data_IF_169613950618
#
_entry.id   IF_169613950618
#
_cell.length_a   1.000
_cell.length_b   1.000
_cell.length_c   1.000
_cell.angle_alpha   90.00
_cell.angle_beta   90.00
_cell.angle_gamma   90.00
#
_symmetry.space_group_name_H-M   'P 1'
#
loop_
_entity.id
_entity.type
_entity.pdbx_description
1 polymer ?
#
# COMPACT_ATOMS: atom_id res chain seq x y z
N UNK A 1 21.40 -3.21 -52.51
CA UNK A 1 22.21 -1.76 -52.21
C UNK A 1 21.21 -1.58 -52.45
N UNK A 2 20.82 -0.83 -51.31
CA UNK A 2 21.12 -0.31 -50.10
C UNK A 2 19.83 0.45 -49.28
N UNK A 3 19.62 0.00 -48.45
CA UNK A 3 18.88 -0.33 -47.19
C UNK A 3 19.11 1.37 -46.77
N UNK A 4 18.08 2.73 -46.46
CA UNK A 4 17.91 3.65 -45.62
C UNK A 4 16.67 3.76 -44.74
N UNK A 5 17.01 2.66 -43.61
CA UNK A 5 16.46 2.91 -41.98
C UNK A 5 15.82 4.37 -42.04
N UNK A 6 15.46 5.57 -42.37
CA UNK A 6 14.91 6.86 -41.45
C UNK A 6 14.49 6.19 -40.12
N UNK A 7 15.39 6.31 -39.33
CA UNK A 7 15.11 6.24 -37.82
C UNK A 7 14.06 7.48 -37.77
N UNK A 8 13.27 7.45 -36.70
CA UNK A 8 12.19 8.18 -36.25
C UNK A 8 12.51 8.92 -35.44
N UNK A 9 12.93 10.53 -35.31
CA UNK A 9 13.81 11.57 -34.62
C UNK A 9 13.26 11.27 -33.51
N UNK A 10 13.81 10.82 -32.43
CA UNK A 10 13.83 10.53 -30.82
C UNK A 10 13.81 11.54 -29.80
N UNK A 11 12.62 12.05 -29.24
CA UNK A 11 12.84 13.74 -28.97
C UNK A 11 12.54 13.69 -26.79
N UNK A 12 13.32 14.44 -26.56
CA UNK A 12 12.91 14.15 -24.94
C UNK A 12 11.28 14.58 -24.68
N UNK A 13 10.39 13.85 -23.91
CA UNK A 13 9.21 14.10 -24.00
C UNK A 13 8.71 15.04 -22.97
N UNK A 14 9.98 15.77 -22.19
CA UNK A 14 9.80 16.60 -20.80
C UNK A 14 9.31 17.74 -21.38
N UNK A 15 8.30 18.75 -20.72
CA UNK A 15 8.37 20.14 -21.09
C UNK A 15 9.21 20.92 -21.01
N UNK A 16 9.46 21.50 -21.90
CA UNK A 16 10.64 22.82 -21.77
C UNK A 16 12.47 22.01 -22.29
N UNK A 17 12.53 20.90 -22.43
CA UNK A 17 13.28 19.82 -23.43
C UNK A 17 13.44 19.50 -24.75
N UNK A 18 14.03 20.14 -25.40
CA UNK A 18 14.52 20.05 -26.97
C UNK A 18 15.50 19.12 -27.70
N UNK A 19 16.05 18.11 -26.45
CA UNK A 19 17.60 17.35 -26.87
C UNK A 19 17.03 16.18 -27.50
N UNK A 20 17.71 15.96 -29.08
CA UNK A 20 17.61 15.34 -29.66
C UNK A 20 18.11 13.55 -28.95
N UNK A 21 17.89 12.88 -28.88
CA UNK A 21 17.94 11.34 -28.63
C UNK A 21 18.07 10.25 -29.61
N UNK A 22 18.21 10.52 -30.48
CA UNK A 22 17.89 9.35 -31.35
C UNK A 22 19.11 8.87 -31.71
N UNK A 23 20.37 9.56 -31.28
CA UNK A 23 21.55 8.51 -31.56
C UNK A 23 22.63 7.94 -30.01
N UNK A 24 21.40 8.64 -28.94
CA UNK A 24 22.08 7.94 -27.83
C UNK A 24 21.08 6.63 -27.47
N UNK A 25 22.56 5.91 -26.30
CA UNK A 25 22.25 4.39 -26.17
C UNK A 25 21.02 4.32 -25.48
N UNK A 26 20.24 3.54 -25.03
CA UNK A 26 19.35 3.44 -24.06
C UNK A 26 19.89 4.25 -22.43
N UNK A 27 21.35 3.61 -21.91
CA UNK A 27 21.75 4.04 -20.68
C UNK A 27 21.72 5.83 -21.26
N UNK A 28 22.30 6.11 -21.91
CA UNK A 28 22.96 7.82 -22.23
C UNK A 28 21.38 8.47 -21.84
N UNK A 29 20.22 8.01 -23.30
CA UNK A 29 18.79 8.08 -22.94
C UNK A 29 18.13 8.35 -21.54
N UNK A 30 18.48 7.38 -20.82
CA UNK A 30 17.88 7.54 -19.35
C UNK A 30 18.79 8.65 -18.32
N UNK A 31 20.56 8.38 -18.57
CA UNK A 31 20.53 9.29 -18.07
C UNK A 31 20.59 10.98 -18.13
N UNK A 32 19.92 11.14 -19.30
CA UNK A 32 19.24 12.59 -19.95
C UNK A 32 18.09 13.18 -19.02
N UNK A 33 16.91 11.61 -19.08
CA UNK A 33 16.30 11.64 -18.16
C UNK A 33 16.48 11.90 -16.79
N UNK A 34 17.45 11.55 -16.10
CA UNK A 34 17.57 11.81 -14.56
C UNK A 34 17.84 13.25 -14.23
N UNK A 35 18.70 13.67 -15.51
CA UNK A 35 19.31 15.30 -15.06
C UNK A 35 18.09 16.30 -14.89
N UNK A 36 16.66 15.73 -15.79
CA UNK A 36 15.81 16.36 -15.42
C UNK A 36 15.26 16.47 -14.23
N UNK A 37 14.94 15.56 -13.48
CA UNK A 37 15.06 15.31 -12.36
C UNK A 37 15.68 16.14 -10.90
N UNK A 38 17.19 16.12 -11.38
CA UNK A 38 18.14 16.40 -10.46
C UNK A 38 18.13 18.32 -10.44
N UNK A 39 17.66 18.51 -12.03
CA UNK A 39 18.12 20.16 -11.69
C UNK A 39 16.58 21.16 -11.28
N UNK A 40 15.12 20.25 -11.01
CA UNK A 40 14.59 21.24 -9.62
C UNK A 40 14.93 21.63 -9.05
N UNK A 41 15.72 21.68 -8.08
CA UNK A 41 16.84 22.27 -7.26
C UNK A 41 17.44 23.92 -7.62
N UNK A 42 17.41 24.19 -8.56
CA UNK A 42 18.38 25.02 -9.00
C UNK A 42 17.76 25.99 -10.35
N UNK A 43 17.11 27.33 -10.38
CA UNK A 43 16.68 28.24 -10.56
C UNK A 43 15.72 28.71 -10.56
N UNK A 44 15.53 29.76 -9.52
CA UNK A 44 14.75 31.12 -9.88
C UNK A 44 15.94 31.73 -10.89
N UNK A 45 15.28 33.06 -11.30
CA UNK A 45 15.43 33.71 -12.23
C UNK A 45 16.12 33.85 -13.82
N UNK A 46 15.29 34.13 -14.85
CA UNK A 46 15.40 35.58 -15.04
C UNK A 46 14.12 35.67 -16.60
N UNK A 47 13.17 36.12 -16.51
CA UNK A 47 12.34 36.64 -17.38
C UNK A 47 12.69 37.20 -19.29
N UNK A 48 11.72 37.33 -19.91
CA UNK A 48 11.98 37.68 -21.15
C UNK A 48 12.15 37.25 -22.89
N UNK A 49 11.50 37.03 -23.60
CA UNK A 49 10.27 37.69 -24.74
C UNK A 49 10.13 37.24 -25.47
N UNK A 50 8.82 37.50 -26.07
CA UNK A 50 8.02 37.33 -27.61
C UNK A 50 8.59 36.07 -28.81
N UNK A 51 7.71 36.26 -29.83
CA UNK A 51 6.38 36.75 -30.17
C UNK A 51 5.98 35.03 -31.41
N UNK A 52 4.91 35.22 -31.97
CA UNK A 52 4.47 35.17 -32.89
C UNK A 52 3.55 33.20 -33.41
N UNK A 53 2.49 33.44 -34.23
CA UNK A 53 1.55 32.30 -34.28
C UNK A 53 1.70 31.56 -35.40
N UNK A 54 0.94 30.15 -35.07
CA UNK A 54 -0.29 29.53 -36.02
C UNK A 54 -0.32 28.24 -35.56
N UNK A 55 -1.93 28.66 -36.49
CA UNK A 55 -3.24 27.50 -35.58
C UNK A 55 -2.69 26.01 -35.78
N UNK A 56 -2.89 25.00 -34.57
CA UNK A 56 -3.74 23.60 -35.13
C UNK A 56 -4.07 23.44 -33.54
N UNK A 57 -4.65 24.09 -32.59
CA UNK A 57 -5.05 23.70 -31.42
C UNK A 57 -6.36 24.01 -30.93
N UNK A 58 -7.25 23.35 -31.51
CA UNK A 58 -8.62 23.51 -30.22
C UNK A 58 -9.49 22.29 -30.02
N UNK A 59 -8.88 21.46 -30.57
CA UNK A 59 -9.93 19.93 -29.67
C UNK A 59 -9.03 19.25 -28.24
N UNK A 60 -7.73 19.27 -27.91
CA UNK A 60 -7.34 18.69 -26.99
C UNK A 60 -7.15 19.54 -25.70
N UNK A 61 -6.81 21.00 -25.79
CA UNK A 61 -6.43 21.65 -24.93
C UNK A 61 -8.19 22.36 -24.39
N UNK A 62 -9.13 21.98 -24.91
CA UNK A 62 -10.52 22.49 -24.59
C UNK A 62 -10.70 21.95 -23.63
N UNK A 63 -11.01 20.40 -23.12
CA UNK A 63 -10.92 20.32 -21.67
C UNK A 63 -10.56 20.46 -20.92
N UNK A 64 -9.05 20.80 -20.57
CA UNK A 64 -8.05 21.40 -19.78
C UNK A 64 -7.76 22.79 -18.76
N UNK A 65 -8.71 23.49 -20.36
CA UNK A 65 -9.91 24.85 -19.98
C UNK A 65 -11.04 25.13 -19.84
N UNK A 66 -11.48 23.91 -20.24
CA UNK A 66 -12.87 23.93 -19.47
C UNK A 66 -13.62 23.53 -17.93
N UNK A 67 -12.04 23.14 -17.68
CA UNK A 67 -12.23 22.93 -15.87
C UNK A 67 -11.77 24.22 -15.32
N UNK A 68 -11.65 24.99 -16.23
CA UNK A 68 -11.37 26.67 -15.41
C UNK A 68 -12.39 27.38 -14.86
N UNK A 69 -12.87 26.85 -14.17
CA UNK A 69 -14.14 27.79 -14.01
C UNK A 69 -13.99 28.89 -13.30
N UNK A 70 -14.20 29.97 -12.99
CA UNK A 70 -14.23 31.46 -12.69
C UNK A 70 -13.21 31.32 -11.10
N UNK A 71 -12.12 32.03 -11.07
CA UNK A 71 -11.24 31.76 -10.17
C UNK A 71 -11.32 33.13 -9.18
N UNK A 72 -12.98 33.27 -8.94
CA UNK A 72 -13.33 34.57 -8.16
C UNK A 72 -14.33 34.38 -6.65
N UNK A 73 -14.54 32.86 -6.38
CA UNK A 73 -15.38 32.84 -5.38
C UNK A 73 -15.04 31.17 -4.71
N UNK A 74 -13.69 30.89 -4.68
CA UNK A 74 -12.82 29.54 -3.59
C UNK A 74 -12.97 30.17 -2.22
N UNK A 75 -13.85 30.36 -1.48
CA UNK A 75 -13.23 30.06 -0.27
C UNK A 75 -12.43 29.46 0.62
N UNK A 76 -11.38 29.79 1.00
CA UNK A 76 -10.39 29.09 1.04
C UNK A 76 -10.73 28.11 2.16
N UNK A 77 -10.51 26.72 1.50
CA UNK A 77 -10.89 25.44 2.38
C UNK A 77 -9.49 25.03 3.52
N UNK A 78 -10.21 25.08 4.65
CA UNK A 78 -8.95 24.89 5.55
C UNK A 78 -7.83 23.78 5.47
N UNK A 79 -6.76 24.43 5.26
CA UNK A 79 -5.64 23.18 5.17
C UNK A 79 -5.53 21.71 5.36
N UNK A 80 -6.26 21.45 6.81
CA UNK A 80 -6.28 20.03 7.25
C UNK A 80 -7.57 19.11 6.53
N UNK A 81 -8.21 19.72 6.19
CA UNK A 81 -9.30 18.58 5.24
C UNK A 81 -8.97 18.06 4.22
N UNK A 82 -7.56 18.49 3.48
CA UNK A 82 -7.39 17.86 2.15
C UNK A 82 -6.08 17.37 2.34
N UNK A 83 -5.57 17.30 3.60
CA UNK A 83 -3.94 16.43 3.39
C UNK A 83 -4.16 14.93 2.46
N UNK A 84 -3.89 14.65 1.79
CA UNK A 84 -3.02 13.49 1.27
C UNK A 84 -1.70 13.24 1.02
N UNK A 85 -1.88 11.79 1.19
CA UNK A 85 0.11 11.22 1.16
C UNK A 85 -0.57 9.90 0.64
N UNK A 86 0.78 9.18 -0.55
CA UNK A 86 1.04 8.01 -0.94
C UNK A 86 2.36 7.56 -0.69
N UNK A 87 2.37 6.11 -0.91
CA UNK A 87 3.88 5.78 -0.52
C UNK A 87 4.93 5.67 -1.27
N UNK A 88 4.61 6.51 -2.28
CA UNK A 88 6.14 7.13 -3.20
C UNK A 88 6.67 9.18 -2.92
N UNK A 89 5.83 9.18 -1.90
CA UNK A 89 6.21 10.52 -1.85
C UNK A 89 7.04 10.10 -0.49
N UNK A 90 8.51 11.46 -0.57
CA UNK A 90 9.78 11.38 0.20
C UNK A 90 9.13 12.02 1.76
N UNK A 91 7.97 12.78 1.92
CA UNK A 91 7.69 13.23 2.95
C UNK A 91 6.73 11.83 4.04
N UNK A 92 7.36 12.02 5.60
CA UNK A 92 6.69 10.98 6.40
C UNK A 92 5.65 11.06 6.52
N UNK A 93 4.48 10.07 6.37
CA UNK A 93 3.19 9.19 6.42
C UNK A 93 2.67 10.61 7.75
N UNK A 94 1.46 11.15 7.23
CA UNK A 94 0.61 11.99 8.63
C UNK A 94 0.23 10.96 9.34
N UNK A 95 -0.07 11.36 10.76
CA UNK A 95 -0.83 10.91 11.43
C UNK A 95 -1.55 10.10 11.32
N UNK A 96 -2.62 10.39 10.36
CA UNK A 96 -3.55 9.49 10.31
C UNK A 96 -3.63 8.46 8.83
N UNK A 97 -2.48 8.34 8.10
CA UNK A 97 -2.06 7.36 7.67
C UNK A 97 -1.16 6.76 8.04
N UNK A 98 -1.53 5.15 7.97
CA UNK A 98 -0.68 3.99 8.46
C UNK A 98 -0.51 3.17 6.72
N UNK A 99 0.97 3.50 6.50
CA UNK A 99 1.47 2.54 5.43
C UNK A 99 2.42 0.64 5.79
N UNK A 100 2.54 0.76 4.65
CA UNK A 100 2.90 -0.90 5.43
C UNK A 100 2.16 -2.27 6.05
N UNK A 101 0.37 -1.83 6.03
CA UNK A 101 -0.09 -2.90 6.79
C UNK A 101 -0.54 -4.02 6.51
N UNK A 102 -0.17 -4.41 4.71
CA UNK A 102 -0.70 -5.02 4.29
C UNK A 102 0.91 -6.64 4.56
N UNK A 103 2.34 -6.09 4.29
CA UNK A 103 3.63 -7.17 5.21
C UNK A 103 2.72 -7.21 6.93
N UNK A 104 2.41 -6.01 7.33
CA UNK A 104 2.20 -7.23 8.63
C UNK A 104 1.44 -7.70 8.65
N UNK A 105 0.25 -7.33 8.25
CA UNK A 105 -0.82 -8.45 8.33
C UNK A 105 -0.54 -9.84 7.73
N UNK A 106 0.18 -9.62 6.30
CA UNK A 106 0.77 -11.01 5.68
C UNK A 106 1.72 -11.81 6.86
N UNK A 107 2.85 -11.38 7.51
CA UNK A 107 3.50 -11.96 8.38
C UNK A 107 2.67 -12.30 9.84
N UNK A 108 1.16 -12.05 9.95
CA UNK A 108 0.39 -12.42 10.60
C UNK A 108 -0.26 -13.37 10.28
N UNK A 109 -0.88 -13.80 9.45
CA UNK A 109 -1.15 -15.08 8.54
C UNK A 109 -0.59 -15.86 8.38
N UNK A 110 1.05 -15.59 8.16
CA UNK A 110 1.94 -16.80 8.01
C UNK A 110 1.74 -17.65 9.65
N UNK A 111 1.88 -16.65 10.35
CA UNK A 111 1.84 -17.28 11.76
C UNK A 111 0.65 -17.92 12.08
N UNK A 112 -0.66 -17.20 11.56
CA UNK A 112 -1.72 -17.89 11.80
C UNK A 112 -1.71 -19.50 11.32
N UNK A 113 -0.97 -19.17 9.97
CA UNK A 113 -1.46 -20.70 9.20
C UNK A 113 0.37 -21.50 9.71
N UNK A 114 1.14 -21.66 10.50
CA UNK A 114 1.84 -22.00 11.15
C UNK A 114 1.08 -22.71 12.81
N UNK A 115 0.08 -22.03 13.21
CA UNK A 115 -0.55 -22.28 14.13
C UNK A 115 -1.95 -22.76 13.37
N UNK A 116 -1.88 -23.18 11.79
CA UNK A 116 -3.29 -24.21 11.42
C UNK A 116 -4.48 -23.73 11.25
N UNK A 117 -4.90 -21.93 11.48
CA UNK A 117 -5.79 -21.13 11.83
C UNK A 117 -6.31 -20.77 10.57
N UNK A 118 -5.10 -20.36 10.02
CA UNK A 118 -5.21 -20.03 8.14
C UNK A 118 -4.63 -21.17 7.03
N UNK A 119 -5.54 -20.97 6.24
CA UNK A 119 -4.91 -22.81 5.30
C UNK A 119 -4.82 -22.13 4.21
N UNK A 120 -5.36 -20.64 3.53
CA UNK A 120 -4.76 -19.45 2.32
C UNK A 120 -4.94 -18.43 2.79
N UNK A 121 -4.55 -17.44 2.59
CA UNK A 121 -4.97 -16.08 2.18
C UNK A 121 -4.24 -15.37 1.00
N UNK A 122 -4.82 -14.59 0.65
CA UNK A 122 -4.55 -13.52 -0.78
C UNK A 122 -4.79 -12.07 0.22
N UNK A 123 -4.23 -11.28 -0.16
CA UNK A 123 -3.84 -9.64 0.25
C UNK A 123 -3.86 -9.06 -1.68
N UNK A 124 -4.29 -8.09 -0.89
CA UNK A 124 -4.23 -6.69 -2.53
C UNK A 124 -2.96 -6.44 -2.39
N UNK A 125 -2.85 -5.04 -3.47
CA UNK A 125 -1.33 -4.60 -3.64
C UNK A 125 -1.25 -4.19 -2.24
N UNK A 126 0.51 -4.57 -2.22
CA UNK A 126 0.84 -4.18 -1.03
C UNK A 126 1.40 -2.77 -0.52
N UNK A 127 1.08 -1.71 -1.14
CA UNK A 127 1.62 -0.03 -0.93
C UNK A 127 0.04 0.70 -0.59
N UNK A 128 -0.85 -0.21 -0.47
CA UNK A 128 -1.90 0.43 -0.06
C UNK A 128 -1.95 0.84 1.81
N UNK A 129 -2.13 2.13 1.80
CA UNK A 129 -2.30 2.62 3.04
C UNK A 129 -3.68 2.87 3.82
N UNK A 130 -3.58 2.65 5.13
CA UNK A 130 -4.75 2.85 5.74
C UNK A 130 -4.61 4.37 5.92
N UNK A 131 -6.18 4.73 6.06
CA UNK A 131 -6.44 6.51 6.34
C UNK A 131 -7.32 6.40 7.18
N UNK A 132 -7.02 6.60 8.54
CA UNK A 132 -8.21 6.97 9.49
C UNK A 132 -9.09 8.53 9.60
N UNK A 133 -9.95 8.68 9.81
CA UNK A 133 -11.06 9.61 10.24
C UNK A 133 -10.53 10.45 11.14
N UNK A 134 -10.34 11.78 11.05
CA UNK A 134 -9.75 13.12 11.69
C UNK A 134 -11.63 13.60 12.38
N UNK A 135 -10.76 14.30 13.32
CA UNK A 135 -12.32 15.23 14.25
C UNK A 135 -13.14 15.76 12.85
N UNK A 136 -12.43 16.54 12.52
CA UNK A 136 -13.77 17.13 11.64
C UNK A 136 -14.69 16.00 10.25
N UNK A 137 -14.03 15.17 9.89
CA UNK A 137 -15.23 14.17 9.58
C UNK A 137 -15.86 13.03 10.42
N UNK A 138 -15.32 12.70 11.71
CA UNK A 138 -15.67 12.08 12.57
C UNK A 138 -17.64 11.72 12.18
N UNK A 139 -17.65 10.14 12.11
CA UNK A 139 -19.18 9.93 12.04
C UNK A 139 -19.94 10.30 10.23
N UNK A 140 -18.87 10.33 9.28
CA UNK A 140 -19.62 10.88 8.02
C UNK A 140 -18.71 10.49 6.69
N UNK A 141 -17.12 10.84 7.38
CA UNK A 141 -15.74 10.57 6.62
C UNK A 141 -15.95 9.25 5.70
N UNK A 142 -16.51 8.53 6.05
CA UNK A 142 -16.30 6.88 6.07
C UNK A 142 -15.93 6.85 4.34
N UNK A 143 -17.06 7.15 3.30
CA UNK A 143 -16.59 6.87 2.05
C UNK A 143 -15.90 7.77 1.54
N UNK A 144 -15.11 9.14 2.18
CA UNK A 144 -14.34 10.01 1.66
C UNK A 144 -13.01 9.24 2.31
N UNK A 145 -12.64 8.76 3.51
CA UNK A 145 -11.71 7.92 3.50
C UNK A 145 -11.20 6.73 3.18
N UNK A 146 -12.27 6.09 2.65
CA UNK A 146 -12.03 4.67 1.60
C UNK A 146 -11.81 5.15 0.11
N UNK A 147 -12.39 6.55 -0.38
CA UNK A 147 -11.64 6.91 -1.23
C UNK A 147 -10.18 7.23 -1.55
N UNK A 148 -9.59 7.85 -0.41
CA UNK A 148 -8.37 8.33 -0.24
C UNK A 148 -7.20 6.73 -0.11
N UNK A 149 -7.72 6.08 0.43
CA UNK A 149 -7.17 4.31 1.03
C UNK A 149 -7.20 3.49 -0.80
N UNK A 150 -7.92 4.04 -1.72
CA UNK A 150 -8.11 3.66 -2.98
C UNK A 150 -6.78 4.46 -3.64
N UNK A 151 -7.13 5.45 -3.48
CA UNK A 151 -6.50 6.58 -4.16
C UNK A 151 -5.02 6.16 -3.76
N UNK A 152 -4.32 5.71 -2.85
CA UNK A 152 -2.70 5.49 -2.38
C UNK A 152 -2.44 3.91 -2.98
N UNK A 153 -3.41 3.55 -3.35
CA UNK A 153 -2.99 1.81 -4.58
C UNK A 153 -2.61 2.57 -5.61
N UNK A 154 -4.11 3.30 -6.14
CA UNK A 154 -3.79 3.62 -7.79
C UNK A 154 -3.32 4.30 -8.17
N UNK A 155 -2.81 5.45 -7.35
CA UNK A 155 -1.71 6.69 -7.61
C UNK A 155 -0.21 5.60 -8.06
N UNK A 156 0.00 4.37 -7.12
CA UNK A 156 1.61 4.07 -7.15
C UNK A 156 1.79 2.83 -7.71
N UNK A 157 0.70 2.07 -7.92
CA UNK A 157 0.32 0.87 -8.64
C UNK A 157 1.46 0.73 -10.46
N UNK A 158 1.73 0.14 -10.94
CA UNK A 158 3.01 0.72 -12.36
C UNK A 158 2.19 -0.26 -13.30
N UNK A 159 0.84 -0.89 -13.39
CA UNK A 159 0.27 -1.26 -14.21
C UNK A 159 0.00 -0.74 -15.35
N UNK A 160 -0.84 0.69 -14.68
CA UNK A 160 -1.37 1.98 -14.92
C UNK A 160 -0.83 3.40 -14.65
N UNK A 161 0.18 3.93 -14.90
CA UNK A 161 0.99 4.92 -14.61
C UNK A 161 0.24 6.31 -14.98
N UNK A 162 -0.50 6.30 -15.88
CA UNK A 162 -1.26 7.07 -16.02
C UNK A 162 -2.81 7.51 -14.80
N UNK A 163 -2.94 6.49 -14.25
CA UNK A 163 -3.70 6.96 -12.81
C UNK A 163 -3.19 8.08 -12.15
N UNK A 164 -1.68 8.34 -12.16
CA UNK A 164 -1.45 9.00 -10.76
C UNK A 164 -1.70 10.46 -11.13
N UNK A 165 -1.20 10.90 -12.42
CA UNK A 165 -1.89 12.46 -13.03
C UNK A 165 -3.37 12.75 -13.17
N UNK A 166 -4.18 11.65 -13.54
CA UNK A 166 -5.23 11.82 -13.35
C UNK A 166 -6.13 12.14 -12.18
N UNK A 167 -5.57 11.68 -11.09
CA UNK A 167 -6.13 11.83 -9.78
C UNK A 167 -5.52 13.08 -9.04
N UNK A 168 -3.81 13.25 -9.41
CA UNK A 168 -3.61 14.58 -8.93
C UNK A 168 -4.03 15.97 -9.56
N UNK A 169 -3.99 15.90 -10.62
CA UNK A 169 -4.54 16.90 -11.41
C UNK A 169 -6.18 17.18 -11.69
N UNK A 170 -6.94 18.60 -11.26
CA UNK A 170 -6.78 19.84 -11.55
C UNK A 170 -6.35 20.00 -9.83
N UNK A 171 -7.26 18.87 -9.23
CA UNK A 171 -6.68 18.98 -7.44
C UNK A 171 -6.48 17.51 -7.47
N UNK A 172 -5.17 17.67 -6.22
CA UNK A 172 -5.14 15.87 -5.84
C UNK A 172 -6.56 15.14 -4.66
N UNK A 173 -6.38 14.03 -4.20
CA UNK A 173 -7.29 13.46 -3.60
C UNK A 173 -7.45 14.25 -2.22
N UNK A 174 -8.08 14.27 -1.54
CA UNK A 174 -8.84 14.86 -0.24
C UNK A 174 -10.52 14.68 0.22
N UNK A 175 -10.61 15.01 1.17
CA UNK A 175 -12.29 14.94 1.52
C UNK A 175 -13.06 15.82 0.92
N UNK A 176 -12.47 17.10 1.44
CA UNK A 176 -13.13 18.03 0.59
C UNK A 176 -12.63 18.83 -1.05
N UNK A 177 -11.61 17.89 -1.58
CA UNK A 177 -11.63 18.18 -2.43
C UNK A 177 -12.58 16.85 -3.40
N UNK A 178 -12.60 15.88 -2.84
CA UNK A 178 -13.83 14.68 -3.49
C UNK A 178 -15.16 15.89 -3.44
N UNK A 179 -15.31 16.48 -2.48
CA UNK A 179 -16.61 16.92 -2.56
C UNK A 179 -16.53 17.85 -4.15
N UNK A 180 -15.53 18.58 -4.21
CA UNK A 180 -15.83 19.71 -5.46
C UNK A 180 -15.74 18.70 -6.75
N UNK A 181 -14.68 17.75 -6.46
CA UNK A 181 -14.87 16.42 -7.30
C UNK A 181 -16.31 16.12 -8.24
N UNK A 182 -17.04 15.59 -6.98
CA UNK A 182 -18.48 14.83 -7.22
C UNK A 182 -19.36 16.08 -8.19
N UNK A 183 -19.03 17.19 -7.12
CA UNK A 183 -20.07 18.43 -7.32
C UNK A 183 -19.70 18.70 -9.22
N UNK A 184 -18.71 19.04 -9.31
CA UNK A 184 -18.20 19.31 -10.76
C UNK A 184 -18.61 18.24 -12.04
N UNK A 185 -18.32 17.08 -11.18
CA UNK A 185 -19.08 15.86 -12.49
C UNK A 185 -20.67 16.04 -12.65
N UNK A 186 -21.42 16.25 -11.42
CA UNK A 186 -22.59 16.75 -11.64
C UNK A 186 -23.21 17.71 -11.99
N UNK A 187 -22.19 18.92 -12.13
CA UNK A 187 -22.94 20.05 -13.14
C UNK A 187 -22.31 19.54 -14.50
N UNK A 188 -21.56 18.98 -14.70
CA UNK A 188 -21.40 18.32 -16.06
C UNK A 188 -22.42 17.08 -16.56
N UNK A 189 -23.42 16.92 -15.89
CA UNK A 189 -24.71 15.46 -15.96
C UNK A 189 -24.18 14.27 -15.67
N UNK A 190 -23.20 14.33 -14.94
CA UNK A 190 -22.71 12.76 -13.98
C UNK A 190 -23.90 12.68 -13.45
N UNK A 191 -24.68 11.51 -13.07
CA UNK A 191 -25.45 11.17 -11.91
C UNK A 191 -26.61 12.21 -11.34
N UNK A 192 -27.91 12.41 -12.03
CA UNK A 192 -28.22 13.18 -12.11
C UNK A 192 -29.47 12.71 -10.57
N UNK A 193 -29.45 11.50 -10.59
CA UNK A 193 -30.32 10.99 -9.35
C UNK A 193 -29.68 11.15 -8.37
N UNK A 194 -28.18 10.38 -7.76
CA UNK A 194 -27.47 11.21 -6.76
C UNK A 194 -26.89 12.31 -6.46
N UNK A 195 -27.07 13.08 -7.54
CA UNK A 195 -26.85 14.71 -7.57
C UNK A 195 -28.44 15.02 -6.56
N UNK A 196 -29.91 15.18 -7.21
CA UNK A 196 -31.05 14.91 -6.45
C UNK A 196 -30.81 14.48 -5.03
N UNK A 197 -30.80 13.27 -4.75
CA UNK A 197 -30.38 12.74 -3.22
C UNK A 197 -29.85 13.86 -2.42
N UNK A 198 -28.58 14.12 -3.17
CA UNK A 198 -27.73 14.87 -2.71
C UNK A 198 -27.88 16.58 -2.05
N UNK A 199 -29.04 16.53 -3.07
CA UNK A 199 -29.56 18.36 -2.83
C UNK A 199 -28.26 18.83 -3.87
N UNK A 200 -27.67 18.69 -4.46
CA UNK A 200 -26.68 18.87 -5.48
C UNK A 200 -25.58 19.80 -4.16
N UNK A 201 -25.72 19.73 -3.55
CA UNK A 201 -24.62 20.66 -2.68
C UNK A 201 -24.03 19.31 -2.00
N UNK A 202 -22.45 18.90 -1.97
CA UNK A 202 -21.36 18.31 -1.49
C UNK A 202 -20.48 19.33 -0.06
N UNK A 203 -19.90 19.83 -0.86
CA UNK A 203 -19.02 21.52 -0.75
C UNK A 203 -19.78 21.73 0.53
N UNK A 204 -18.68 21.91 1.39
CA UNK A 204 -19.07 22.57 2.67
C UNK A 204 -20.38 21.92 3.82
N UNK A 205 -20.64 20.49 3.27
CA UNK A 205 -21.37 19.49 3.62
C UNK A 205 -20.96 18.57 4.76
N UNK A 206 -21.31 17.77 5.34
CA UNK A 206 -20.82 16.50 6.45
C UNK A 206 -22.00 15.29 5.52
N UNK A 207 -22.48 15.45 4.74
CA UNK A 207 -23.48 14.07 3.87
C UNK A 207 -22.25 12.79 3.56
N UNK A 208 -23.03 12.00 4.13
CA UNK A 208 -22.74 10.90 3.74
C UNK A 208 -22.41 10.50 2.13
N UNK A 209 -21.31 10.02 1.33
CA UNK A 209 -21.48 9.30 0.46
C UNK A 209 -21.13 7.95 0.52
N UNK A 210 -21.82 7.17 -0.64
CA UNK A 210 -21.39 5.92 -1.07
C UNK A 210 -20.42 5.59 -1.97
N UNK A 211 -20.63 4.39 -2.43
CA UNK A 211 -19.90 3.65 -3.55
C UNK A 211 -20.30 4.07 -5.16
N UNK A 212 -21.58 4.76 -5.48
CA UNK A 212 -22.33 5.63 -6.51
C UNK A 212 -21.37 6.94 -6.67
N UNK A 213 -20.93 8.04 -5.58
CA UNK A 213 -20.53 8.99 -5.48
C UNK A 213 -18.85 8.70 -6.20
N UNK A 214 -18.57 7.93 -5.16
CA UNK A 214 -16.81 6.98 -5.65
C UNK A 214 -16.88 7.29 -7.15
N UNK A 215 -17.98 6.32 -7.68
CA UNK A 215 -17.72 5.97 -8.76
C UNK A 215 -17.95 7.06 -9.97
N UNK A 216 -18.72 7.89 -9.80
CA UNK A 216 -18.76 9.16 -10.13
C UNK A 216 -17.92 9.61 -10.61
N UNK A 217 -16.63 10.14 -9.21
CA UNK A 217 -15.82 10.65 -9.27
C UNK A 217 -14.42 10.21 -10.33
N UNK A 218 -14.17 8.59 -9.73
CA UNK A 218 -13.23 8.14 -10.30
C UNK A 218 -13.29 7.78 -11.88
N UNK A 219 -14.86 7.74 -12.48
CA UNK A 219 -15.18 7.94 -13.83
C UNK A 219 -15.10 9.41 -14.87
N UNK A 220 -15.11 10.29 -13.73
CA UNK A 220 -15.38 11.62 -13.94
C UNK A 220 -13.96 12.27 -14.47
N UNK A 221 -12.62 11.52 -13.32
CA UNK A 221 -11.46 11.70 -13.34
C UNK A 221 -10.49 10.42 -14.47
N UNK A 222 -11.62 10.55 -15.34
CA UNK A 222 -10.94 8.84 -16.72
C UNK A 222 -10.62 7.66 -15.96
N UNK A 223 -10.69 7.35 -14.76
CA UNK A 223 -10.35 5.87 -14.38
C UNK A 223 -11.57 4.84 -14.05
N UNK A 224 -11.40 3.89 -14.74
CA UNK A 224 -12.21 2.96 -14.74
C UNK A 224 -12.71 2.30 -13.64
N UNK A 225 -13.97 2.40 -13.13
CA UNK A 225 -14.61 1.71 -12.05
C UNK A 225 -15.21 1.13 -12.07
N UNK A 226 -15.75 -0.07 -11.47
CA UNK A 226 -17.46 -1.04 -11.36
C UNK A 226 -17.91 -1.12 -10.20
N UNK A 227 -19.44 -1.45 -10.09
CA UNK A 227 -20.07 -1.18 -9.41
C UNK A 227 -20.64 -2.76 -9.23
N UNK A 228 -21.04 -3.84 -7.74
CA UNK A 228 -21.30 -4.84 -7.94
C UNK A 228 -22.52 -4.45 -6.89
N UNK A 229 -23.68 -5.03 -6.88
CA UNK A 229 -24.64 -4.83 -5.65
C UNK A 229 -25.23 -6.35 -5.63
N UNK A 230 -24.88 -6.79 -4.08
CA UNK A 230 -25.35 -8.17 -3.02
C UNK A 230 -26.48 -8.21 -2.55
N UNK A 231 -27.74 -8.83 -2.81
CA UNK A 231 -28.70 -9.21 -1.81
C UNK A 231 -28.17 -10.48 -1.38
N UNK A 232 -27.49 -10.30 0.20
CA UNK A 232 -27.81 -11.08 0.81
C UNK A 232 -28.88 -12.15 1.69
N UNK A 233 -29.96 -11.48 1.65
CA UNK A 233 -31.01 -12.13 1.88
C UNK A 233 -31.92 -13.46 1.95
N UNK A 234 -31.51 -14.19 0.30
CA UNK A 234 -31.92 -15.47 0.24
C UNK A 234 -30.37 -16.27 0.33
N UNK A 235 -28.96 -16.03 0.08
CA UNK A 235 -28.44 -16.76 -0.15
C UNK A 235 -26.93 -16.66 1.01
N UNK A 236 -27.23 -15.45 1.70
CA UNK A 236 -26.58 -15.35 3.12
C UNK A 236 -25.09 -14.63 2.29
N UNK A 237 -23.87 -14.57 2.96
CA UNK A 237 -23.20 -13.49 3.12
C UNK A 237 -22.05 -14.25 2.18
N UNK A 238 -22.61 -15.63 1.60
CA UNK A 238 -21.59 -16.39 0.97
C UNK A 238 -21.36 -15.86 -0.32
N UNK A 239 -22.31 -15.58 -0.96
CA UNK A 239 -22.26 -14.84 -2.64
C UNK A 239 -21.34 -13.89 -2.68
N UNK A 240 -21.24 -12.90 -1.78
CA UNK A 240 -20.39 -11.26 -1.01
C UNK A 240 -18.67 -12.29 -1.11
N UNK A 241 -18.44 -13.45 -0.02
CA UNK A 241 -17.53 -13.95 0.00
C UNK A 241 -16.82 -14.74 -0.86
N UNK A 242 -17.96 -15.42 -2.11
CA UNK A 242 -17.26 -16.26 -3.29
C UNK A 242 -16.82 -15.02 -4.15
N UNK A 243 -17.58 -13.89 -4.42
CA UNK A 243 -17.22 -13.05 -5.12
C UNK A 243 -15.75 -11.84 -5.46
N UNK A 244 -15.54 -11.94 -3.67
CA UNK A 244 -14.31 -11.23 -3.42
C UNK A 244 -13.16 -12.34 -3.44
N UNK A 245 -13.74 -13.65 -3.34
CA UNK A 245 -12.53 -14.84 -3.26
C UNK A 245 -11.90 -14.80 -4.63
N UNK A 246 -13.24 -14.89 -5.37
CA UNK A 246 -12.81 -14.79 -7.05
C UNK A 246 -12.06 -13.68 -7.41
N UNK A 247 -12.22 -12.58 -7.27
CA UNK A 247 -11.51 -11.29 -7.86
C UNK A 247 -10.02 -11.36 -7.33
N UNK A 248 -9.57 -11.47 -5.80
CA UNK A 248 -7.93 -12.14 -5.34
C UNK A 248 -7.31 -13.17 -6.21
N UNK A 249 -8.23 -14.47 -6.60
CA UNK A 249 -8.27 -15.71 -6.72
C UNK A 249 -7.08 -15.53 -8.10
N UNK A 250 -8.26 -14.93 -8.91
CA UNK A 250 -8.37 -14.81 -10.99
C UNK A 250 -6.87 -13.63 -11.01
N UNK A 251 -6.33 -13.21 -10.23
CA UNK A 251 -5.28 -12.39 -10.64
C UNK A 251 -3.63 -13.69 -10.61
N UNK A 252 -3.86 -14.81 -10.06
CA UNK A 252 -3.25 -16.20 -10.26
C UNK A 252 -2.74 -16.77 -11.39
N UNK A 253 -4.33 -16.67 -12.05
CA UNK A 253 -4.58 -18.01 -13.12
C UNK A 253 -4.82 -17.32 -14.55
N UNK A 254 -3.99 -16.20 -14.49
CA UNK A 254 -3.91 -16.11 -15.95
C UNK A 254 -3.27 -16.54 -16.81
N UNK A 255 -3.62 -17.27 -18.15
CA UNK A 255 -2.69 -18.73 -18.77
C UNK A 255 -1.54 -17.74 -19.01
N UNK A 256 -0.74 -17.99 -18.67
CA UNK A 256 0.89 -16.97 -19.28
C UNK A 256 1.79 -18.51 -19.04
N UNK A 257 1.90 -19.40 -19.68
CA UNK A 257 3.05 -20.59 -19.40
C UNK A 257 3.46 -20.71 -17.92
N UNK A 258 2.82 -21.46 -17.05
CA UNK A 258 3.22 -22.01 -15.74
C UNK A 258 4.45 -22.73 -15.98
N UNK A 259 5.55 -21.56 -15.48
CA UNK A 259 6.71 -21.23 -15.14
C UNK A 259 7.07 -22.14 -13.93
N UNK A 260 7.74 -22.33 -13.22
CA UNK A 260 8.57 -22.88 -11.99
C UNK A 260 7.65 -21.86 -10.85
N UNK A 261 7.68 -20.20 -10.82
CA UNK A 261 7.11 -19.39 -9.94
C UNK A 261 6.21 -19.34 -9.92
N UNK A 262 5.30 -19.86 -11.28
CA UNK A 262 3.47 -19.50 -10.72
C UNK A 262 3.03 -20.93 -9.66
N UNK A 263 3.70 -22.26 -10.32
CA UNK A 263 3.78 -23.32 -8.97
C UNK A 263 4.51 -22.89 -7.21
N UNK A 264 5.34 -22.36 -7.38
CA UNK A 264 6.19 -21.58 -6.14
C UNK A 264 4.99 -21.05 -5.59
N UNK A 265 4.03 -19.74 -6.42
CA UNK A 265 3.58 -19.41 -5.62
C UNK A 265 2.04 -19.65 -5.39
N UNK A 266 2.17 -20.96 -6.14
CA UNK A 266 0.20 -22.13 -5.93
C UNK A 266 1.10 -22.22 -4.50
N UNK A 267 2.09 -23.12 -3.82
CA UNK A 267 2.34 -23.51 -2.85
C UNK A 267 2.38 -22.74 -1.44
N UNK A 268 2.60 -20.99 -1.27
CA UNK A 268 2.56 -20.16 -0.63
C UNK A 268 1.15 -19.82 0.19
N UNK A 269 1.19 -19.82 1.91
CA UNK A 269 0.22 -20.05 2.33
C UNK A 269 -0.22 -18.11 2.27
N UNK A 270 0.34 -17.53 1.88
CA UNK A 270 -0.29 -16.27 1.93
C UNK A 270 0.30 -15.83 0.56
N UNK A 271 -0.49 -14.97 -0.37
CA UNK A 271 -0.36 -14.68 -1.57
C UNK A 271 -0.78 -13.45 -1.51
N UNK A 272 0.38 -12.60 -1.92
CA UNK A 272 0.37 -10.93 -2.89
C UNK A 272 -0.49 -10.82 -3.67
N UNK A 273 -0.97 -10.41 -4.47
CA UNK A 273 -1.60 -10.20 -5.81
C UNK A 273 -1.53 -8.62 -6.19
N UNK A 274 -1.51 -8.21 -7.56
CA UNK A 274 -1.49 -7.13 -7.67
C UNK A 274 -2.69 -6.59 -7.79
N UNK A 275 -3.85 -7.01 -7.33
CA UNK A 275 -4.76 -6.45 -7.36
C UNK A 275 -4.90 -5.48 -6.35
N UNK A 276 -5.89 -4.17 -7.07
CA UNK A 276 -6.18 -3.59 -6.15
C UNK A 276 -7.24 -3.40 -4.94
N UNK A 277 -7.16 -2.85 -3.80
CA UNK A 277 -8.35 -3.20 -2.94
C UNK A 277 -9.63 -2.43 -3.37
N UNK A 278 -10.47 -2.84 -2.53
CA UNK A 278 -12.30 -2.71 -2.74
C UNK A 278 -12.70 -2.43 -1.91
N UNK A 279 -13.92 -1.48 -2.09
CA UNK A 279 -14.82 -0.62 -1.33
C UNK A 279 -15.69 -1.47 -1.04
N UNK A 280 -15.93 -1.47 0.18
CA UNK A 280 -17.48 -2.58 0.46
C UNK A 280 -18.03 -1.26 1.15
N UNK A 281 -19.69 -1.00 0.53
CA UNK A 281 -20.61 -0.38 1.43
C UNK A 281 -21.57 -1.29 2.08
N UNK A 282 -22.35 -1.14 2.62
CA UNK A 282 -23.12 -1.09 3.63
C UNK A 282 -24.01 -0.16 3.92
N UNK A 283 -25.22 -0.24 4.78
CA UNK A 283 -25.94 0.74 4.98
C UNK A 283 -25.33 1.15 6.12
N UNK A 284 -25.29 2.48 7.15
CA UNK A 284 -24.41 2.92 7.79
C UNK A 284 -22.89 3.21 7.48
N UNK A 285 -21.75 2.49 6.85
CA UNK A 285 -20.92 2.32 6.86
C UNK A 285 -19.80 2.06 6.01
N UNK A 286 -18.77 2.42 5.25
CA UNK A 286 -17.74 1.53 4.13
C UNK A 286 -16.50 1.47 4.85
N UNK A 287 -16.05 0.41 4.55
CA UNK A 287 -14.77 -0.20 4.60
C UNK A 287 -13.84 -0.20 3.26
N UNK A 288 -12.76 -0.91 3.09
CA UNK A 288 -11.72 -0.67 2.17
C UNK A 288 -11.07 -2.54 2.27
N UNK A 289 -11.63 -3.65 1.85
CA UNK A 289 -10.95 -4.93 1.52
C UNK A 289 -10.32 -4.58 0.86
N UNK A 290 -9.25 -5.44 1.33
CA UNK A 290 -7.14 -5.58 1.40
C UNK A 290 -6.72 -6.92 1.46
N UNK A 291 -7.95 -7.79 1.49
CA UNK A 291 -7.56 -9.52 0.78
C UNK A 291 -8.49 -10.51 1.39
N UNK A 292 -8.50 -11.35 1.47
CA UNK A 292 -8.98 -12.17 2.34
C UNK A 292 -8.41 -13.81 3.12
N UNK A 293 -8.84 -13.89 3.78
CA UNK A 293 -8.08 -15.73 4.53
C UNK A 293 -9.16 -16.89 4.41
N UNK A 294 -8.97 -18.09 3.72
CA UNK A 294 -9.52 -19.08 4.26
C UNK A 294 -9.25 -19.94 5.54
N UNK A 295 -10.00 -19.76 6.69
CA UNK A 295 -9.50 -20.71 7.47
C UNK A 295 -9.71 -22.14 7.59
N UNK A 296 -9.49 -22.89 8.73
CA UNK A 296 -9.89 -24.53 9.04
C UNK A 296 -11.36 -24.08 8.68
N UNK A 297 -11.94 -25.36 7.82
CA UNK A 297 -12.81 -25.80 7.69
C UNK A 297 -13.70 -25.01 6.58
N UNK A 298 -12.90 -24.35 5.69
CA UNK A 298 -12.96 -23.40 4.45
C UNK A 298 -14.47 -22.00 4.60
N UNK A 299 -14.72 -21.72 6.59
CA UNK A 299 -14.57 -20.17 6.32
C UNK A 299 -13.86 -19.95 6.13
N UNK A 300 -14.33 -18.16 5.40
CA UNK A 300 -13.86 -16.89 4.96
C UNK A 300 -14.67 -15.88 5.95
N UNK A 301 -12.76 -14.93 6.43
CA UNK A 301 -12.91 -14.06 6.62
C UNK A 301 -11.96 -12.83 5.56
N UNK A 302 -13.09 -11.71 5.71
CA UNK A 302 -12.47 -10.69 4.68
C UNK A 302 -11.33 -9.74 5.77
N UNK A 303 -10.50 -9.04 4.89
CA UNK A 303 -9.60 -8.45 5.79
C UNK A 303 -9.90 -6.82 5.11
N UNK A 304 -9.97 -6.36 5.95
CA UNK A 304 -10.69 -4.84 5.79
C UNK A 304 -9.75 -3.95 6.67
N UNK A 305 -9.62 -2.95 5.82
CA UNK A 305 -9.12 -1.21 6.66
C UNK A 305 -10.41 -0.49 6.48
N UNK A 306 -10.47 -0.37 7.66
CA UNK A 306 -12.01 0.52 8.41
C UNK A 306 -11.18 1.74 8.63
N UNK A 307 -11.83 3.03 8.56
CA UNK A 307 -11.25 4.06 8.42
C UNK A 307 -11.50 4.38 9.79
N UNK A 308 -12.73 3.90 10.54
CA UNK A 308 -13.25 4.43 11.59
C UNK A 308 -12.42 3.99 13.36
N UNK A 309 -11.24 2.79 12.26
CA UNK A 309 -10.45 2.44 13.41
C UNK A 309 -8.97 2.74 13.18
N UNK A 310 -8.56 3.12 14.59
CA UNK A 310 -7.47 3.62 14.40
C UNK A 310 -6.22 2.58 14.98
N UNK A 311 -5.29 2.80 14.56
CA UNK A 311 -4.43 1.56 14.41
C UNK A 311 -3.69 1.54 15.35
N UNK A 312 -3.38 0.61 16.26
CA UNK A 312 -2.13 0.90 18.00
C UNK A 312 -1.30 1.43 17.53
N UNK A 313 -0.43 2.10 18.05
CA UNK A 313 0.82 2.67 18.05
C UNK A 313 1.96 1.69 17.48
N UNK A 314 1.91 0.54 18.24
CA UNK A 314 2.95 -0.42 18.56
C UNK A 314 2.76 -1.44 16.66
N UNK A 315 1.47 -1.52 16.43
CA UNK A 315 1.38 -2.03 14.50
C UNK A 315 1.60 -0.93 13.51
N UNK A 316 0.97 0.43 13.86
CA UNK A 316 1.87 1.30 13.09
C UNK A 316 3.21 1.60 13.22
N UNK A 317 3.81 1.63 13.85
CA UNK A 317 5.27 1.76 13.86
C UNK A 317 6.29 0.28 12.70
N UNK A 318 5.52 -0.60 13.24
CA UNK A 318 6.05 -2.22 12.61
C UNK A 318 5.51 -1.74 11.03
N UNK A 319 4.42 -1.22 10.92
CA UNK A 319 4.11 -0.92 9.74
C UNK A 319 4.49 0.08 8.71
N UNK A 320 5.16 1.25 9.32
CA UNK A 320 5.91 2.60 8.62
C UNK A 320 7.18 1.65 8.55
N UNK A 321 8.04 1.30 9.12
CA UNK A 321 9.40 0.29 8.97
C UNK A 321 9.58 -0.48 8.08
N UNK A 322 8.39 -1.49 7.76
CA UNK A 322 8.06 -2.02 6.53
C UNK A 322 7.89 -1.25 5.48
N UNK A 323 7.07 -0.32 5.74
CA UNK A 323 7.41 0.74 4.43
C UNK A 323 8.81 1.49 3.85
N UNK A 324 9.17 2.00 5.26
CA UNK A 324 10.78 2.56 4.89
C UNK A 324 11.84 1.33 4.24
N UNK A 325 11.59 0.08 4.92
CA UNK A 325 12.65 -0.86 4.21
C UNK A 325 12.80 -1.48 3.14
N UNK A 326 11.07 -1.46 2.49
CA UNK A 326 10.82 -2.05 1.02
C UNK A 326 11.21 -0.37 0.03
N UNK A 327 11.29 0.54 0.77
CA UNK A 327 11.57 2.17 0.05
C UNK A 327 13.25 2.12 0.13
N UNK A 328 14.00 1.67 0.75
CA UNK A 328 15.92 1.54 0.93
C UNK A 328 16.08 0.48 0.10
N UNK A 329 14.82 -0.13 -0.75
CA UNK A 329 15.71 -1.95 -1.45
C UNK A 329 16.23 -2.93 -0.78
N UNK A 330 15.58 -2.85 0.42
CA UNK A 330 16.19 -3.69 1.35
C UNK A 330 15.73 -5.19 1.71
N UNK A 331 16.23 -6.05 1.13
CA UNK A 331 15.21 -7.63 1.43
C UNK A 331 15.49 -7.38 3.09
N UNK A 332 14.47 -7.76 3.46
CA UNK A 332 14.91 -8.15 4.86
C UNK A 332 15.29 -9.29 5.18
N UNK A 333 16.65 -9.53 5.22
CA UNK A 333 17.83 -10.56 5.61
C UNK A 333 16.84 -10.79 6.84
N UNK A 334 16.67 -12.41 6.73
CA UNK A 334 16.38 -13.32 7.58
C UNK A 334 17.47 -13.30 8.60
N UNK A 335 17.33 -12.52 9.97
CA UNK A 335 18.40 -12.71 10.82
C UNK A 335 18.71 -14.70 11.10
N UNK A 336 19.44 -15.18 10.33
CA UNK A 336 20.10 -16.50 10.14
C UNK A 336 21.48 -16.13 11.29
N UNK A 337 21.71 -16.46 12.11
CA UNK A 337 23.06 -16.05 13.12
C UNK A 337 23.20 -17.24 13.40
N UNK A 338 24.20 -17.77 11.99
CA UNK A 338 24.90 -19.29 12.12
C UNK A 338 26.06 -18.99 13.09
N UNK A 339 25.73 -19.42 14.28
CA UNK A 339 26.96 -19.78 15.23
C UNK A 339 27.53 -21.43 14.56
N UNK A 340 28.47 -21.18 14.01
CA UNK A 340 29.27 -22.42 13.54
C UNK A 340 29.47 -23.35 15.02
N UNK A 341 29.67 -25.00 15.02
CA UNK A 341 30.19 -25.29 15.56
C UNK A 341 31.45 -25.92 15.68
N UNK A 342 32.36 -25.35 16.74
CA UNK A 342 34.08 -26.22 16.33
C UNK A 342 34.15 -26.54 17.64
N UNK A 343 33.54 -27.68 18.07
CA UNK A 343 34.39 -29.01 19.11
C UNK A 343 36.03 -28.44 19.32
N UNK A 344 36.04 -28.53 20.40
CA UNK A 344 37.54 -28.66 21.06
C UNK A 344 38.26 -30.31 20.49
N UNK A 345 39.07 -30.38 19.37
CA UNK A 345 39.70 -31.81 19.68
C UNK A 345 41.39 -32.02 19.78
N UNK A 346 41.64 -31.61 21.50
CA UNK A 346 43.16 -31.91 22.02
C UNK A 346 44.09 -33.09 20.84
N UNK A 347 44.67 -32.67 20.62
CA UNK A 347 45.79 -33.32 19.78
C UNK A 347 47.59 -32.69 20.16
N UNK A 348 48.81 -33.42 20.62
CA UNK A 348 49.75 -33.58 21.39
C UNK A 348 50.41 -33.36 19.95
N UNK A 349 51.84 -32.22 20.18
CA UNK A 349 53.03 -32.34 19.74
C UNK A 349 53.81 -31.16 19.90
N UNK A 350 54.82 -31.43 20.30
CA UNK A 350 55.83 -30.68 21.11
C UNK A 350 56.36 -29.97 19.55
N UNK A 351 57.48 -29.09 19.82
CA UNK A 351 58.53 -28.43 20.33
C UNK A 351 59.09 -27.32 19.71
N UNK A 352 60.17 -26.40 20.73
CA UNK A 352 60.69 -25.81 20.49
C UNK A 352 60.88 -24.32 19.67
N UNK A 353 61.09 -23.02 19.56
CA UNK A 353 61.94 -22.21 20.35
C UNK A 353 62.21 -20.75 19.66
N UNK A 354 62.19 -19.90 20.34
CA UNK A 354 63.24 -19.27 21.18
C UNK A 354 63.07 -17.95 21.68
N UNK A 355 63.92 -17.84 22.74
CA UNK A 355 64.28 -16.18 23.13
C UNK A 355 64.00 -15.07 22.39
N UNK A 356 63.75 -13.67 23.31
CA UNK A 356 64.94 -12.83 24.29
C UNK A 356 63.63 -12.28 25.12
N UNK A 357 63.44 -11.92 26.37
CA UNK A 357 64.20 -11.01 27.09
C UNK A 357 64.05 -9.49 26.95
N UNK A 358 62.89 -9.40 28.19
CA UNK A 358 63.89 -7.77 29.18
C UNK A 358 62.93 -7.99 30.63
N UNK A 359 64.11 -8.27 31.64
CA UNK A 359 62.96 -7.90 33.28
C UNK A 359 63.76 -6.00 33.12
N UNK A 360 64.07 -5.57 34.57
CA UNK A 360 63.22 -5.51 36.02
C UNK A 360 62.57 -4.19 36.29
N UNK A 361 61.54 -4.57 37.30
CA UNK A 361 62.00 -4.06 39.03
C UNK A 361 61.06 -3.23 39.43
N UNK A 362 60.78 -3.57 41.28
CA UNK A 362 60.34 -2.95 42.54
C UNK A 362 59.30 -3.30 42.94
N UNK A 363 59.65 -4.72 43.90
CA UNK A 363 59.47 -4.06 45.40
C UNK A 363 58.40 -3.41 45.89
N UNK A 364 57.97 -4.40 47.29
CA UNK A 364 57.56 -3.83 48.30
C UNK A 364 56.22 -4.93 49.36
N UNK A 365 56.55 -6.07 49.53
CA UNK A 365 56.47 -6.45 51.43
C UNK A 365 54.52 -5.90 51.72
N UNK A 366 54.11 -6.51 52.40
CA UNK A 366 54.62 -8.15 53.34
C UNK A 366 53.22 -8.57 54.33
N UNK A 367 53.04 -9.56 54.32
CA UNK A 367 53.02 -10.39 55.96
C UNK A 367 50.93 -10.55 55.62
N UNK A 368 50.70 -11.61 55.98
CA UNK A 368 50.94 -12.84 56.70
C UNK A 368 50.00 -13.73 57.17
N UNK A 369 50.27 -15.32 57.50
CA UNK A 369 49.52 -16.23 57.87
C UNK A 369 49.21 -17.50 57.00
N UNK A 370 49.62 -18.72 56.74
CA UNK A 370 49.08 -19.83 57.66
C UNK A 370 48.06 -20.24 57.97
N UNK A 371 48.06 -21.63 57.65
CA UNK A 371 48.22 -22.66 57.72
C UNK A 371 47.43 -24.10 56.80
N UNK A 372 47.88 -24.52 56.50
CA UNK A 372 47.26 -26.28 55.89
C UNK A 372 46.56 -27.14 57.00
N UNK A 373 45.90 -28.27 56.23
CA UNK A 373 45.00 -28.82 55.57
C UNK A 373 44.44 -29.55 55.50
N UNK A 374 43.11 -30.01 54.65
CA UNK A 374 42.59 -31.06 54.06
C UNK A 374 41.16 -32.01 54.78
N UNK A 375 40.20 -32.14 54.10
CA UNK A 375 39.47 -33.41 54.14
C UNK A 375 38.80 -33.03 52.79
N UNK A 376 38.72 -34.39 52.17
CA UNK A 376 37.87 -34.84 50.87
C UNK A 376 36.57 -35.16 51.59
N UNK A 377 35.36 -34.89 51.25
CA UNK A 377 33.90 -35.76 51.28
C UNK A 377 33.22 -35.34 49.78
N UNK A 378 32.85 -36.70 49.44
CA UNK A 378 32.09 -36.27 47.92
C UNK A 378 31.23 -36.16 48.56
N UNK A 379 29.70 -35.20 48.22
CA UNK A 379 28.21 -35.78 48.47
C UNK A 379 27.79 -35.19 46.93
N UNK A 380 27.19 -36.27 46.59
CA UNK A 380 26.10 -36.16 45.20
C UNK A 380 24.83 -35.64 45.99
N UNK A 381 24.32 -34.86 45.44
CA UNK A 381 23.12 -34.19 45.04
C UNK A 381 22.19 -33.68 43.70
N UNK A 382 21.50 -34.26 43.10
CA UNK A 382 20.84 -34.24 41.86
C UNK A 382 19.70 -32.87 42.19
N UNK A 383 19.91 -32.13 41.79
CA UNK A 383 19.21 -30.78 41.36
C UNK A 383 18.83 -30.85 39.83
N UNK A 384 17.36 -30.71 40.15
CA UNK A 384 16.57 -30.52 38.64
C UNK A 384 16.73 -28.92 38.45
N UNK A 385 17.06 -29.02 37.03
CA UNK A 385 17.59 -27.51 36.39
C UNK A 385 16.02 -27.83 35.58
N UNK A 386 14.61 -27.49 36.22
CA UNK A 386 13.89 -26.88 35.22
C UNK A 386 14.21 -25.46 34.81
N UNK A 387 15.25 -25.44 33.56
CA UNK A 387 15.23 -24.49 33.09
C UNK A 387 14.12 -24.21 32.16
N UNK A 388 13.11 -23.59 32.86
CA UNK A 388 12.06 -22.54 32.07
C UNK A 388 12.46 -21.95 31.42
N UNK A 389 12.01 -22.65 29.92
CA UNK A 389 12.11 -22.35 28.68
C UNK A 389 11.09 -21.02 28.27
N UNK A 390 11.71 -19.77 28.95
CA UNK A 390 10.95 -18.56 28.97
C UNK A 390 11.47 -18.38 27.55
N UNK A 391 10.07 -18.23 26.54
CA UNK A 391 10.10 -17.61 25.58
C UNK A 391 10.72 -16.62 24.78
N UNK A 392 11.41 -16.62 23.93
CA UNK A 392 11.97 -15.22 23.58
C UNK A 392 10.82 -14.77 22.90
N UNK A 393 10.38 -13.71 23.65
CA UNK A 393 9.47 -12.83 22.96
C UNK A 393 10.10 -12.12 21.94
N UNK A 394 9.39 -12.57 20.76
CA UNK A 394 9.22 -12.25 19.32
C UNK A 394 9.36 -10.40 19.78
N UNK A 395 10.20 -9.22 19.19
CA UNK A 395 10.30 -8.04 19.30
C UNK A 395 9.06 -7.72 18.49
N UNK A 396 7.77 -8.22 18.09
CA UNK A 396 6.79 -7.72 16.97
C UNK A 396 5.31 -7.53 17.70
N UNK A 397 4.74 -7.06 17.33
CA UNK A 397 3.02 -7.17 17.88
C UNK A 397 2.56 -8.54 17.49
N UNK A 398 1.85 -8.98 18.75
CA UNK A 398 1.12 -10.12 18.36
C UNK A 398 0.57 -10.13 17.49
N UNK A 399 0.43 -11.70 16.48
CA UNK A 399 -0.18 -11.77 15.31
C UNK A 399 -1.91 -11.90 15.55
N UNK A 400 -2.20 -12.34 17.13
CA UNK A 400 -3.76 -12.74 17.16
C UNK A 400 -3.92 -11.32 17.40
N UNK A 401 -3.55 -10.03 17.98
CA UNK A 401 -3.97 -9.01 18.03
C UNK A 401 -3.97 -8.06 16.87
N UNK A 402 -3.01 -8.37 15.80
CA UNK A 402 -3.24 -7.80 14.69
C UNK A 402 -4.24 -8.21 13.78
N UNK A 403 -4.54 -10.03 13.48
CA UNK A 403 -5.63 -10.04 12.73
C UNK A 403 -6.58 -9.81 13.55
N UNK A 404 -7.27 -9.38 14.95
CA UNK A 404 -8.60 -9.02 15.33
C UNK A 404 -8.49 -7.76 14.66
N UNK A 405 -7.55 -7.26 13.94
CA UNK A 405 -7.95 -5.31 13.73
C UNK A 405 -8.47 -5.81 12.50
N UNK A 406 -7.81 -6.51 11.51
CA UNK A 406 -8.17 -6.86 10.04
C UNK A 406 -9.00 -7.70 9.61
N UNK A 407 -9.51 -8.41 10.60
CA UNK A 407 -10.73 -9.36 9.84
C UNK A 407 -12.19 -8.65 10.18
N UNK A 408 -12.71 -9.22 9.29
CA UNK A 408 -14.30 -8.58 9.24
C UNK A 408 -15.06 -10.35 9.12
N UNK A 409 -15.76 -11.18 10.03
CA UNK A 409 -15.80 -12.14 9.78
C UNK A 409 -17.17 -12.35 9.45
N UNK A 410 -17.53 -13.24 8.79
CA UNK A 410 -18.81 -13.99 8.23
C UNK A 410 -20.07 -13.84 8.69
N UNK A 411 -20.14 -13.69 10.40
CA UNK A 411 -20.86 -13.68 11.55
C UNK A 411 -21.21 -11.67 11.53
N UNK A 412 -19.95 -11.08 11.11
CA UNK A 412 -20.57 -9.76 11.38
C UNK A 412 -21.17 -9.05 9.67
N UNK A 413 -20.35 -9.82 8.40
CA UNK A 413 -21.83 -9.77 7.48
C UNK A 413 -22.88 -10.14 7.75
N UNK A 414 -23.68 -11.12 7.78
CA UNK A 414 -24.99 -11.32 8.22
C UNK A 414 -25.92 -10.08 8.81
N UNK A 415 -25.09 -9.14 8.98
CA UNK A 415 -25.93 -7.95 10.33
C UNK A 415 -26.51 -7.30 9.07
N UNK A 416 -26.51 -7.38 7.68
CA UNK A 416 -27.17 -6.29 6.86
C UNK A 416 -26.98 -7.25 5.34
N UNK A 417 -28.26 -6.75 4.43
CA UNK A 417 -28.85 -7.78 3.33
C UNK A 417 -28.13 -7.26 2.15
N UNK A 418 -28.24 -5.86 2.48
CA UNK A 418 -27.23 -4.92 1.11
C UNK A 418 -26.22 -4.78 1.60
N UNK A 419 -25.06 -5.03 0.59
CA UNK A 419 -23.73 -4.69 -0.24
C UNK A 419 -23.83 -4.33 -1.06
N UNK A 420 -22.84 -3.10 -1.48
CA UNK A 420 -22.32 -2.89 -2.83
C UNK A 420 -20.30 -2.67 -2.85
N UNK A 421 -20.00 -3.27 -3.85
CA UNK A 421 -18.63 -3.20 -3.99
C UNK A 421 -18.48 -1.92 -4.85
N UNK A 422 -17.02 -1.61 -5.11
CA UNK A 422 -16.75 -0.68 -6.25
C UNK A 422 -15.26 -0.65 -6.20
N UNK A 423 -14.99 -1.95 -7.49
CA UNK A 423 -14.09 -2.05 -7.77
C UNK A 423 -12.90 -1.47 -8.91
N UNK A 424 -11.85 -1.37 -8.87
CA UNK A 424 -10.55 -1.21 -10.29
C UNK A 424 -10.31 -2.33 -11.14
N UNK A 425 -10.74 -2.15 -12.47
CA UNK A 425 -10.35 -3.62 -13.15
C UNK A 425 -9.05 -3.22 -13.70
N UNK A 426 -8.09 -2.29 -13.25
CA UNK A 426 -6.83 -1.47 -13.81
C UNK A 426 -6.71 -1.41 -15.61
N UNK A 427 -7.96 -1.43 -16.50
CA UNK A 427 -7.70 -1.02 -17.51
C UNK A 427 -7.40 0.38 -17.92
N UNK A 428 -6.83 0.37 -19.35
CA UNK A 428 -6.61 2.09 -19.60
C UNK A 428 -7.68 3.00 -19.32
N UNK A 429 -7.24 4.41 -19.14
CA UNK A 429 -7.94 5.14 -18.94
C UNK A 429 -9.10 5.88 -19.89
N UNK A 430 -10.19 6.62 -19.59
CA UNK A 430 -11.08 6.71 -20.13
C UNK A 430 -11.14 7.66 -20.71
N UNK A 431 -11.43 7.69 -22.09
CA UNK A 431 -11.21 8.73 -23.64
C UNK A 431 -12.56 9.34 -22.81
N UNK A 432 -12.65 10.65 -23.12
CA UNK A 432 -14.03 11.39 -23.37
C UNK A 432 -15.45 10.92 -23.48
N UNK A 433 -15.76 9.81 -24.92
CA UNK A 433 -16.90 9.32 -24.54
C UNK A 433 -17.18 8.31 -24.18
N UNK A 434 -16.31 7.85 -23.60
CA UNK A 434 -16.33 6.19 -22.76
C UNK A 434 -16.79 7.19 -21.11
N UNK A 435 -16.32 8.36 -21.11
CA UNK A 435 -16.64 8.88 -19.91
C UNK A 435 -18.30 9.25 -19.77
N UNK A 436 -18.86 9.98 -21.10
CA UNK A 436 -19.55 10.70 -21.51
C UNK A 436 -21.10 9.57 -20.96
N UNK A 437 -20.74 8.51 -21.77
CA UNK A 437 -21.63 6.66 -21.94
C UNK A 437 -21.77 6.15 -20.38
N UNK A 438 -20.70 6.87 -19.71
CA UNK A 438 -20.41 6.27 -18.34
C UNK A 438 -21.27 7.05 -17.20
N UNK A 439 -22.07 7.94 -17.80
CA UNK A 439 -22.55 9.24 -17.13
C UNK A 439 -24.00 8.79 -15.89
N UNK A 440 -24.48 7.84 -16.43
CA UNK A 440 -25.71 7.08 -15.68
C UNK A 440 -24.84 6.27 -14.86
N UNK A 441 -24.64 5.66 -13.25
CA UNK A 441 -24.54 4.99 -12.29
C UNK A 441 -25.20 3.94 -13.07
N UNK A 442 -24.72 2.62 -12.77
CA UNK A 442 -25.15 0.88 -13.43
C UNK A 442 -23.76 -0.06 -12.24
N UNK A 443 -24.80 -0.45 -11.96
CA UNK A 443 -24.35 -2.02 -11.04
C UNK A 443 -24.34 -2.82 -11.14
N UNK A 444 -23.62 -3.72 -11.62
CA UNK A 444 -23.90 -5.51 -12.13
C UNK A 444 -24.52 -6.17 -10.89
N UNK A 445 -26.19 -7.25 -10.86
CA UNK A 445 -26.35 -7.54 -10.11
C UNK A 445 -25.96 -9.00 -9.61
N UNK A 446 -25.07 -9.35 -8.14
CA UNK A 446 -25.03 -10.18 -7.91
C UNK A 446 -26.33 -11.20 -7.20
N UNK A 447 -27.05 -12.35 -7.54
CA UNK A 447 -28.25 -13.02 -7.13
C UNK A 447 -27.73 -13.78 -6.33
#
# INVERSE_FOLDING_TARGET
MYNKNTREMTRCQLSGCSADLTYMSAQQRQAHYDSHFNDSNQKQFEASSSSGPSNAETASKAWVHLCRTSSEDRKIIPAGGNVFWHSSQSSPPPPNFSPGLIPVVKNALIKSHSKGYTQRAWLCFDRVAHVYGEQFDRSWGCGYRNFLMACTALMVQSGQPMYFPLLDDPTPPGVRNLQSCIQDAWSKGFDAEGAKELKHQLVGTRKWIGTAELYVAFTFRGIPARLVDFDLSKRGPEILLEWVAQYFFSGVLQPKQTNAFDVLRGAQAVVDTDRMPLILQHAGHSRTIVGYEQCKNSMINLLVFDPSRRIPADIRRVGILSHTAAAAGGTPDKFHQVLHPVQTTQTHKRKASHRLLNDPSKRMRAAASASRPGQDVIVVSDDDDDDDEKDRHELGPDPSKVLKIFRLSTTTLRRKDKYQILYFPLEDPLTESERRARRVVTSAVVR
#
